data_IF_972321591835
#
_entry.id   IF_972321591835
#
_cell.length_a   1.000
_cell.length_b   1.000
_cell.length_c   1.000
_cell.angle_alpha   90.00
_cell.angle_beta   90.00
_cell.angle_gamma   90.00
#
_symmetry.space_group_name_H-M   'P 1'
#
loop_
_entity.id
_entity.type
_entity.pdbx_description
1 polymer ?
#
# COMPACT_ATOMS: atom_id res chain seq x y z
N UNK A 1 3.95 -50.23 15.36
CA UNK A 1 4.91 -50.46 16.59
C UNK A 1 3.69 -49.92 17.84
N UNK A 2 3.77 -50.60 18.94
CA UNK A 2 3.54 -50.47 20.08
C UNK A 2 3.50 -49.14 20.51
N UNK A 3 2.75 -48.39 21.17
CA UNK A 3 1.89 -48.20 22.70
C UNK A 3 3.14 -48.42 23.60
N UNK A 4 2.99 -47.66 24.56
CA UNK A 4 3.07 -47.36 25.89
C UNK A 4 2.08 -46.02 26.25
N UNK A 5 1.65 -46.34 27.24
CA UNK A 5 0.52 -45.50 28.19
C UNK A 5 1.04 -45.62 29.47
N UNK A 6 1.45 -45.33 30.37
CA UNK A 6 1.44 -44.79 31.98
C UNK A 6 0.31 -43.74 32.60
N UNK A 7 -0.06 -44.02 33.96
CA UNK A 7 -0.79 -43.39 34.57
C UNK A 7 -0.03 -43.06 35.70
N UNK A 8 -0.44 -41.80 36.47
CA UNK A 8 -0.40 -41.58 37.99
C UNK A 8 -0.85 -40.13 37.92
N UNK A 9 -1.29 -39.75 38.30
CA UNK A 9 -2.01 -39.20 40.03
C UNK A 9 -1.10 -39.16 41.13
N UNK A 10 -1.46 -38.02 41.61
CA UNK A 10 -2.05 -36.89 42.78
C UNK A 10 -2.12 -35.48 43.00
N UNK A 11 -3.03 -35.19 43.11
CA UNK A 11 -3.38 -34.17 44.01
C UNK A 11 -2.31 -33.03 45.51
N UNK A 12 -2.71 -31.74 44.93
CA UNK A 12 -2.78 -30.69 45.69
C UNK A 12 -2.82 -31.19 46.90
N UNK A 13 -2.37 -29.74 47.97
CA UNK A 13 -2.45 -28.27 47.66
C UNK A 13 -2.00 -27.10 48.01
N UNK A 14 -2.27 -25.89 48.05
CA UNK A 14 -1.95 -25.19 48.11
C UNK A 14 -0.98 -24.47 49.56
N UNK A 15 -0.47 -23.23 49.34
CA UNK A 15 -0.04 -21.57 50.54
C UNK A 15 -0.25 -20.80 50.02
N UNK A 16 -1.03 -20.09 50.85
CA UNK A 16 -1.23 -18.34 51.15
C UNK A 16 -0.26 -17.95 50.82
N UNK A 17 -0.23 -16.72 51.40
CA UNK A 17 -1.19 -15.35 51.77
C UNK A 17 -1.68 -14.16 51.25
N UNK A 18 -3.00 -13.61 51.25
CA UNK A 18 -3.04 -12.31 52.00
C UNK A 18 -2.12 -11.46 52.06
N UNK A 19 -2.64 -10.04 53.15
CA UNK A 19 -4.02 -9.27 52.36
C UNK A 19 -3.28 -7.88 52.80
N UNK A 20 -5.02 -6.95 53.14
CA UNK A 20 -6.49 -6.28 53.16
C UNK A 20 -6.38 -5.13 53.36
N UNK A 21 -7.38 -4.09 53.11
CA UNK A 21 -8.94 -3.77 53.39
C UNK A 21 -9.08 -2.50 53.15
N UNK A 22 -10.33 -2.29 52.16
CA UNK A 22 -11.46 -2.27 51.92
C UNK A 22 -12.19 -1.04 52.60
N UNK A 23 -13.29 -0.28 52.26
CA UNK A 23 -14.11 0.65 53.04
C UNK A 23 -14.55 1.76 51.61
N UNK A 24 -15.67 1.99 51.15
CA UNK A 24 -17.39 1.80 51.46
C UNK A 24 -17.55 3.53 51.83
N UNK A 25 -18.98 3.46 51.31
CA UNK A 25 -20.02 4.65 51.76
C UNK A 25 -19.79 6.08 51.54
N UNK A 26 -20.63 6.94 51.65
CA UNK A 26 -22.06 7.07 50.53
C UNK A 26 -22.50 8.42 49.87
N UNK A 27 -23.21 8.37 48.97
CA UNK A 27 -24.37 9.26 48.78
C UNK A 27 -23.87 10.36 49.32
N UNK A 28 -24.33 11.84 48.74
CA UNK A 28 -25.21 12.90 48.92
C UNK A 28 -25.25 13.71 46.80
N UNK A 29 -27.03 14.11 46.51
CA UNK A 29 -26.81 15.43 45.43
C UNK A 29 -27.75 16.60 46.15
N UNK A 30 -27.76 18.00 45.70
CA UNK A 30 -29.12 18.34 45.45
C UNK A 30 -29.34 18.52 44.03
N UNK A 31 -30.33 19.17 43.39
CA UNK A 31 -30.66 20.14 42.19
C UNK A 31 -31.15 22.08 42.81
N UNK A 32 -31.21 23.04 41.87
CA UNK A 32 -31.75 22.71 40.83
C UNK A 32 -31.09 23.96 40.06
N UNK A 33 -32.02 24.73 38.95
CA UNK A 33 -32.46 24.65 37.71
C UNK A 33 -31.85 25.51 36.54
N UNK A 34 -32.68 25.68 35.35
CA UNK A 34 -33.74 25.33 34.32
C UNK A 34 -34.18 26.38 33.27
N UNK A 35 -33.65 26.31 32.35
CA UNK A 35 -34.14 27.33 31.27
C UNK A 35 -33.58 26.53 29.76
N UNK A 36 -34.74 25.38 28.86
CA UNK A 36 -35.50 25.77 28.10
C UNK A 36 -34.70 25.98 26.79
N UNK A 37 -34.83 25.77 25.38
CA UNK A 37 -35.48 24.62 25.13
C UNK A 37 -35.13 24.23 23.35
N UNK A 38 -35.64 23.15 22.46
CA UNK A 38 -36.52 22.49 22.45
C UNK A 38 -36.43 21.10 21.41
N UNK A 39 -37.33 20.19 21.37
CA UNK A 39 -37.67 19.46 20.29
C UNK A 39 -37.37 19.60 19.26
N UNK A 40 -36.80 17.87 17.91
CA UNK A 40 -37.23 16.66 18.34
C UNK A 40 -36.16 15.96 17.52
N UNK A 41 -36.18 14.58 18.23
CA UNK A 41 -36.79 13.33 17.72
C UNK A 41 -36.69 12.77 16.12
N UNK A 42 -36.77 11.65 15.85
CA UNK A 42 -37.12 10.06 16.72
C UNK A 42 -35.70 9.06 16.42
N UNK A 43 -36.16 7.99 16.68
CA UNK A 43 -35.79 6.83 17.15
C UNK A 43 -34.74 5.54 16.25
N UNK A 44 -34.36 4.93 16.66
CA UNK A 44 -33.33 3.71 15.95
C UNK A 44 -34.53 2.40 16.08
N UNK A 45 -34.48 1.79 15.38
CA UNK A 45 -34.96 0.23 15.08
C UNK A 45 -33.86 -0.57 14.63
N UNK A 46 -33.56 -1.39 15.78
CA UNK A 46 -32.86 -2.90 15.73
C UNK A 46 -34.23 -4.10 15.46
N UNK A 47 -33.63 -4.84 14.53
CA UNK A 47 -34.27 -6.21 14.88
C UNK A 47 -32.87 -7.42 14.58
N UNK A 48 -32.99 -8.39 14.80
CA UNK A 48 -32.59 -9.58 15.11
C UNK A 48 -33.20 -10.76 15.17
N UNK A 49 -33.50 -11.74 14.64
CA UNK A 49 -34.38 -12.80 14.61
C UNK A 49 -33.79 -14.10 15.86
N UNK A 50 -34.65 -14.49 16.67
CA UNK A 50 -34.36 -15.61 17.08
C UNK A 50 -35.84 -16.30 17.00
N UNK A 51 -35.26 -18.14 17.26
CA UNK A 51 -36.85 -18.72 16.55
C UNK A 51 -37.32 -18.98 18.35
N UNK A 52 -38.55 -19.39 18.61
CA UNK A 52 -39.08 -19.90 19.36
C UNK A 52 -40.63 -20.52 18.92
N UNK A 53 -41.28 -21.24 18.94
CA UNK A 53 -42.00 -21.93 18.24
C UNK A 53 -43.31 -22.29 19.86
N UNK A 54 -44.72 -22.22 19.17
CA UNK A 54 -46.07 -22.66 19.97
C UNK A 54 -46.45 -23.78 19.38
N UNK A 55 -47.62 -24.47 20.03
CA UNK A 55 -47.94 -25.98 19.66
C UNK A 55 -49.31 -26.08 19.01
N UNK A 56 -49.71 -26.70 18.17
CA UNK A 56 -50.91 -28.09 18.04
C UNK A 56 -52.29 -27.29 19.03
N UNK A 57 -53.33 -26.61 18.16
CA UNK A 57 -54.73 -26.90 17.92
C UNK A 57 -55.10 -26.67 16.57
N UNK A 58 -56.07 -27.03 16.13
CA UNK A 58 -56.94 -26.71 14.76
C UNK A 58 -58.68 -27.13 14.56
N UNK A 59 -58.75 -26.86 12.86
CA UNK A 59 -59.70 -26.99 12.16
C UNK A 59 -59.38 -26.74 10.58
N UNK A 60 -60.60 -27.72 9.83
CA UNK A 60 -60.17 -27.72 8.46
C UNK A 60 -60.62 -26.14 7.49
N UNK A 61 -60.21 -25.98 6.63
CA UNK A 61 -60.68 -25.26 5.29
C UNK A 61 -59.49 -25.01 4.45
N UNK A 62 -59.64 -25.41 3.32
CA UNK A 62 -58.87 -25.74 2.07
C UNK A 62 -58.92 -24.69 0.44
N UNK A 63 -58.30 -24.25 -0.15
CA UNK A 63 -57.09 -23.46 -0.03
C UNK A 63 -57.16 -21.89 -0.92
N UNK A 64 -56.32 -20.84 0.17
CA UNK A 64 -56.13 -19.64 -0.89
C UNK A 64 -55.23 -19.28 -0.40
N UNK A 65 -54.18 -19.29 -0.64
CA UNK A 65 -53.00 -18.18 -1.12
C UNK A 65 -51.59 -18.98 -1.52
N UNK A 66 -50.87 -18.40 -2.74
CA UNK A 66 -49.80 -18.39 -2.95
C UNK A 66 -48.92 -17.97 -2.48
N UNK A 67 -48.13 -18.99 -1.44
CA UNK A 67 -46.67 -18.45 -0.70
C UNK A 67 -46.22 -18.13 -1.71
N UNK A 68 -45.52 -17.22 -2.41
CA UNK A 68 -44.13 -17.35 -3.52
C UNK A 68 -43.15 -17.14 -2.46
N UNK A 69 -42.76 -17.79 -2.31
CA UNK A 69 -41.32 -18.46 -1.51
C UNK A 69 -40.32 -17.75 -2.42
N UNK A 70 -40.17 -16.63 -1.63
CA UNK A 70 -39.07 -15.28 -2.27
C UNK A 70 -37.77 -16.09 -2.56
N UNK A 71 -37.99 -16.97 -3.49
CA UNK A 71 -36.32 -17.51 -3.48
C UNK A 71 -35.18 -16.71 -3.08
N UNK A 72 -34.10 -16.75 -2.22
CA UNK A 72 -33.30 -15.91 -1.74
C UNK A 72 -31.84 -16.87 -2.76
N UNK A 73 -31.83 -15.90 -3.87
CA UNK A 73 -31.06 -15.97 -4.62
C UNK A 73 -29.62 -16.10 -4.47
N UNK A 74 -29.17 -16.90 -4.18
CA UNK A 74 -27.64 -17.04 -3.33
C UNK A 74 -26.54 -17.11 -4.68
N UNK A 75 -25.80 -15.64 -4.43
CA UNK A 75 -24.52 -15.83 -5.28
C UNK A 75 -23.70 -17.25 -4.84
N UNK A 76 -22.93 -17.70 -5.61
CA UNK A 76 -21.61 -18.78 -5.37
C UNK A 76 -20.45 -17.70 -5.27
N UNK A 77 -19.28 -17.86 -4.57
CA UNK A 77 -18.13 -17.50 -5.15
C UNK A 77 -16.99 -17.98 -5.17
N UNK A 78 -16.84 -18.94 -6.83
CA UNK A 78 -16.05 -19.11 -7.24
C UNK A 78 -14.77 -18.80 -6.87
N UNK A 79 -13.73 -19.35 -6.34
CA UNK A 79 -12.30 -18.60 -6.79
C UNK A 79 -11.32 -18.92 -8.29
N UNK A 80 -10.53 -18.17 -8.54
CA UNK A 80 -10.31 -18.06 -9.57
C UNK A 80 -9.70 -18.71 -10.86
N UNK A 81 -8.87 -19.44 -9.73
CA UNK A 81 -7.90 -20.92 -10.09
C UNK A 81 -9.18 -22.24 -10.44
N UNK A 82 -10.78 -21.83 -9.85
CA UNK A 82 -11.41 -23.19 -10.18
C UNK A 82 -12.56 -22.60 -11.00
N UNK A 83 -12.58 -21.33 -12.10
CA UNK A 83 -13.34 -20.71 -12.92
C UNK A 83 -12.79 -21.54 -14.31
N UNK A 84 -14.20 -22.15 -14.99
CA UNK A 84 -14.13 -22.77 -16.03
C UNK A 84 -14.44 -21.70 -17.42
N UNK A 85 -13.95 -21.92 -18.73
CA UNK A 85 -13.80 -21.10 -19.33
C UNK A 85 -15.47 -20.90 -20.49
N UNK A 86 -15.41 -19.28 -21.06
CA UNK A 86 -16.87 -19.08 -21.31
C UNK A 86 -17.09 -20.17 -22.94
N UNK A 87 -18.26 -20.61 -23.05
CA UNK A 87 -18.34 -21.15 -24.47
C UNK A 87 -18.40 -20.69 -25.34
N UNK A 88 -19.22 -19.54 -25.50
CA UNK A 88 -19.42 -18.21 -26.41
C UNK A 88 -18.68 -16.98 -26.20
N UNK A 89 -17.49 -16.68 -26.80
CA UNK A 89 -16.62 -15.60 -26.52
C UNK A 89 -17.26 -14.34 -27.49
N UNK A 90 -18.09 -14.53 -28.57
CA UNK A 90 -18.52 -13.91 -29.12
C UNK A 90 -20.06 -13.21 -28.85
N UNK A 91 -20.32 -14.20 -28.58
CA UNK A 91 -22.39 -13.32 -27.89
C UNK A 91 -21.39 -13.19 -25.85
N UNK A 92 -21.15 -13.70 -25.60
CA UNK A 92 -20.56 -13.35 -24.56
C UNK A 92 -19.49 -11.71 -24.49
N UNK A 93 -19.10 -10.85 -25.27
CA UNK A 93 -18.21 -9.82 -25.63
C UNK A 93 -19.24 -9.05 -25.71
N UNK A 94 -20.42 -9.55 -26.96
CA UNK A 94 -21.40 -8.75 -27.45
C UNK A 94 -22.61 -8.15 -26.52
N UNK A 95 -22.64 -8.95 -25.51
CA UNK A 95 -23.81 -8.59 -24.27
C UNK A 95 -22.97 -8.30 -23.22
N UNK A 96 -21.91 -8.17 -22.81
CA UNK A 96 -20.65 -7.95 -21.78
C UNK A 96 -21.06 -6.85 -21.03
N UNK A 97 -21.03 -5.16 -21.34
CA UNK A 97 -21.39 -3.70 -21.49
C UNK A 97 -22.58 -3.64 -20.71
N UNK A 98 -23.46 -4.32 -21.61
CA UNK A 98 -25.44 -4.01 -21.89
C UNK A 98 -25.61 -4.88 -19.92
N UNK A 99 -24.86 -5.94 -20.00
CA UNK A 99 -25.12 -6.93 -18.68
C UNK A 99 -24.48 -6.21 -17.42
N UNK A 100 -23.24 -6.08 -17.52
CA UNK A 100 -22.44 -5.00 -16.55
C UNK A 100 -23.26 -3.15 -16.29
N UNK A 101 -23.98 -3.08 -17.33
CA UNK A 101 -24.76 -1.72 -16.69
C UNK A 101 -26.82 -2.35 -15.96
N UNK A 102 -26.70 -3.11 -16.39
CA UNK A 102 -28.30 -3.52 -16.00
C UNK A 102 -29.04 -3.11 -14.47
N UNK A 103 -30.02 -3.17 -14.34
CA UNK A 103 -30.45 -2.79 -13.26
C UNK A 103 -31.16 -4.47 -12.47
N UNK A 104 -30.83 -5.39 -13.14
CA UNK A 104 -30.86 -7.02 -12.76
C UNK A 104 -29.77 -7.14 -11.86
N UNK A 105 -29.87 -7.45 -10.69
CA UNK A 105 -28.16 -7.39 -9.66
C UNK A 105 -27.60 -8.40 -10.00
N UNK A 106 -28.59 -10.02 -10.31
CA UNK A 106 -28.27 -11.58 -10.79
C UNK A 106 -27.35 -11.56 -11.69
N UNK A 107 -28.03 -10.60 -12.74
CA UNK A 107 -27.21 -10.72 -14.29
C UNK A 107 -26.01 -9.67 -14.21
N UNK A 108 -25.78 -8.61 -13.57
CA UNK A 108 -24.39 -8.17 -12.98
C UNK A 108 -23.66 -9.01 -12.19
N UNK A 109 -23.95 -9.78 -11.50
CA UNK A 109 -23.14 -10.63 -10.79
C UNK A 109 -22.45 -11.67 -12.09
N UNK A 110 -23.21 -12.49 -12.40
CA UNK A 110 -23.02 -12.95 -13.41
C UNK A 110 -22.26 -13.01 -14.93
N UNK A 111 -22.53 -11.48 -15.25
CA UNK A 111 -21.52 -10.62 -16.19
C UNK A 111 -19.98 -10.75 -15.77
N UNK A 112 -20.21 -10.25 -14.56
CA UNK A 112 -18.83 -9.98 -13.72
C UNK A 112 -17.99 -11.92 -13.67
N UNK A 113 -18.44 -12.53 -13.16
CA UNK A 113 -18.49 -13.73 -13.28
C UNK A 113 -17.39 -14.12 -15.07
N UNK A 114 -18.39 -13.52 -15.88
CA UNK A 114 -17.84 -13.59 -17.31
C UNK A 114 -17.11 -12.90 -17.65
N UNK A 115 -16.71 -11.57 -16.60
CA UNK A 115 -15.36 -10.88 -16.91
C UNK A 115 -14.44 -11.34 -16.51
N UNK A 116 -14.35 -11.93 -15.48
CA UNK A 116 -13.21 -12.89 -14.57
C UNK A 116 -12.90 -14.29 -15.54
N UNK A 117 -13.55 -14.76 -16.27
CA UNK A 117 -13.59 -16.18 -16.97
C UNK A 117 -13.11 -15.51 -18.58
N UNK A 118 -13.42 -14.52 -18.93
CA UNK A 118 -12.57 -13.83 -20.03
C UNK A 118 -11.07 -13.20 -19.59
N UNK A 119 -11.28 -12.56 -18.63
CA UNK A 119 -9.56 -12.46 -18.27
C UNK A 119 -8.85 -13.11 -17.77
N UNK A 120 -9.34 -14.55 -17.49
CA UNK A 120 -8.52 -15.74 -17.25
C UNK A 120 -7.84 -15.93 -18.58
N UNK A 121 -9.05 -16.50 -19.54
CA UNK A 121 -8.99 -17.35 -20.74
C UNK A 121 -8.54 -16.40 -22.36
N UNK A 122 -9.32 -15.39 -21.97
CA UNK A 122 -9.76 -14.70 -23.21
C UNK A 122 -9.18 -13.12 -23.65
N UNK A 123 -8.03 -12.91 -22.41
CA UNK A 123 -7.87 -11.68 -21.86
C UNK A 123 -7.79 -10.05 -23.43
N UNK A 124 -7.02 -11.19 -24.09
CA UNK A 124 -6.59 -10.18 -25.69
C UNK A 124 -7.95 -9.09 -26.06
N UNK A 125 -8.86 -10.28 -26.16
CA UNK A 125 -10.33 -10.31 -26.68
C UNK A 125 -11.05 -9.36 -26.09
N UNK A 126 -10.87 -8.74 -24.69
CA UNK A 126 -11.15 -7.69 -24.08
C UNK A 126 -10.57 -6.32 -24.07
N UNK A 127 -9.92 -6.43 -24.65
CA UNK A 127 -8.73 -4.96 -24.69
C UNK A 127 -9.60 -3.77 -25.03
N UNK A 128 -9.64 -3.75 -26.35
CA UNK A 128 -10.44 -3.41 -26.36
C UNK A 128 -11.59 -2.14 -26.10
N UNK A 129 -12.28 -2.78 -24.80
CA UNK A 129 -13.66 -2.41 -24.14
C UNK A 129 -12.92 -2.67 -22.57
N UNK A 130 -11.37 -2.45 -22.31
CA UNK A 130 -11.04 -2.72 -20.77
C UNK A 130 -11.30 -1.40 -19.95
N UNK A 131 -11.27 -0.38 -20.82
CA UNK A 131 -11.56 1.06 -19.82
C UNK A 131 -13.04 1.22 -19.39
N UNK A 132 -14.21 0.72 -20.57
CA UNK A 132 -15.32 0.67 -20.38
C UNK A 132 -15.78 -0.70 -19.06
N UNK A 133 -14.97 -1.59 -19.26
CA UNK A 133 -15.71 -2.60 -18.52
C UNK A 133 -14.55 -2.19 -16.79
N UNK A 134 -13.66 -1.70 -16.73
CA UNK A 134 -13.15 -0.88 -15.47
C UNK A 134 -13.96 -0.02 -15.03
N UNK A 135 -14.63 0.93 -15.85
CA UNK A 135 -15.31 1.82 -15.47
C UNK A 135 -17.13 0.95 -14.82
N UNK A 136 -17.56 -0.47 -15.80
CA UNK A 136 -18.64 -0.83 -14.98
C UNK A 136 -18.20 -1.28 -13.85
N UNK A 137 -17.19 -1.98 -13.56
CA UNK A 137 -17.02 -2.38 -12.17
C UNK A 137 -16.66 -1.51 -10.76
N UNK A 138 -16.21 -0.29 -11.44
CA UNK A 138 -16.45 0.75 -10.39
C UNK A 138 -17.42 1.40 -10.01
N UNK A 139 -18.47 1.00 -11.26
CA UNK A 139 -20.01 1.61 -10.42
C UNK A 139 -20.38 0.20 -9.67
N UNK A 140 -20.13 -1.15 -9.92
CA UNK A 140 -20.75 -1.97 -9.57
C UNK A 140 -19.86 -2.33 -7.93
N UNK A 141 -18.66 -2.08 -8.04
CA UNK A 141 -18.51 -1.23 -6.06
C UNK A 141 -18.96 -0.29 -5.77
N UNK A 142 -19.97 0.41 -5.85
CA UNK A 142 -20.76 1.44 -5.22
C UNK A 142 -21.89 0.57 -5.03
N UNK A 143 -22.53 0.06 -5.59
CA UNK A 143 -23.90 -0.91 -5.02
C UNK A 143 -23.83 -1.38 -3.30
N UNK A 144 -25.27 -1.27 -3.61
CA UNK A 144 -25.69 -1.30 -1.99
C UNK A 144 -25.59 -2.61 -1.49
N UNK A 145 -25.44 -3.89 -2.59
CA UNK A 145 -25.58 -5.58 -2.61
C UNK A 145 -24.10 -6.01 -2.10
N UNK A 146 -24.20 -6.66 -0.76
CA UNK A 146 -22.97 -7.32 -0.97
C UNK A 146 -22.18 -8.04 -2.02
N UNK A 147 -23.37 -8.61 -2.30
CA UNK A 147 -22.79 -9.73 -3.72
C UNK A 147 -21.91 -9.19 -4.79
N UNK A 148 -22.67 -8.32 -5.07
CA UNK A 148 -22.18 -7.31 -6.29
C UNK A 148 -21.27 -6.44 -5.90
N UNK A 149 -21.11 -6.30 -4.64
CA UNK A 149 -19.18 -5.44 -4.37
C UNK A 149 -18.47 -6.77 -4.05
N UNK A 150 -18.84 -7.74 -3.84
CA UNK A 150 -17.81 -8.84 -3.45
C UNK A 150 -17.67 -9.61 -4.97
N UNK A 151 -18.02 -9.83 -5.27
CA UNK A 151 -18.10 -10.55 -7.52
C UNK A 151 -17.44 -9.25 -7.89
N UNK A 152 -17.68 -7.96 -7.77
CA UNK A 152 -16.98 -6.61 -8.36
C UNK A 152 -15.27 -6.15 -7.58
N UNK A 153 -15.18 -6.77 -6.56
CA UNK A 153 -13.80 -7.43 -6.01
C UNK A 153 -12.90 -8.54 -6.38
N UNK A 154 -13.40 -9.32 -6.58
CA UNK A 154 -13.17 -10.48 -6.99
C UNK A 154 -12.92 -10.51 -8.52
N UNK A 155 -13.51 -9.67 -9.47
CA UNK A 155 -13.08 -9.22 -10.98
C UNK A 155 -12.38 -8.24 -10.82
N UNK A 156 -12.20 -7.11 -9.78
CA UNK A 156 -10.94 -6.06 -9.55
C UNK A 156 -9.85 -6.88 -9.90
N UNK A 157 -9.47 -7.96 -8.48
CA UNK A 157 -8.41 -9.03 -8.66
C UNK A 157 -8.36 -9.48 -10.11
N UNK A 158 -9.00 -10.28 -10.94
CA UNK A 158 -8.67 -10.81 -11.81
C UNK A 158 -8.19 -10.16 -13.22
N UNK A 159 -8.43 -8.74 -13.12
CA UNK A 159 -8.27 -7.40 -13.96
C UNK A 159 -6.55 -7.31 -13.79
N UNK A 160 -6.66 -7.34 -12.17
CA UNK A 160 -5.12 -6.91 -11.92
C UNK A 160 -4.14 -8.19 -12.42
N UNK A 161 -4.33 -9.26 -12.45
CA UNK A 161 -3.60 -10.06 -12.26
C UNK A 161 -3.45 -10.50 -14.22
N UNK A 162 -4.51 -10.43 -14.83
CA UNK A 162 -4.56 -10.22 -16.39
C UNK A 162 -3.85 -9.26 -17.36
N UNK A 163 -3.92 -8.18 -16.74
CA UNK A 163 -3.91 -7.09 -17.45
C UNK A 163 -2.39 -6.19 -16.88
N UNK A 164 -2.35 -6.04 -15.32
CA UNK A 164 -1.03 -5.65 -15.19
C UNK A 164 -0.98 -3.71 -15.10
N UNK A 165 0.07 -3.31 -15.86
CA UNK A 165 0.06 -1.67 -15.61
C UNK A 165 -0.77 -1.34 -17.11
N UNK A 166 -1.32 -2.31 -17.66
CA UNK A 166 -2.37 -1.68 -19.03
C UNK A 166 -3.77 -1.27 -18.40
N UNK A 167 -3.91 -1.26 -17.42
CA UNK A 167 -4.67 -0.64 -16.74
C UNK A 167 -4.79 1.00 -15.89
N UNK A 168 -3.55 1.17 -15.70
CA UNK A 168 -3.21 2.31 -14.91
C UNK A 168 -3.80 3.57 -14.97
N UNK A 169 -4.42 3.62 -16.63
CA UNK A 169 -4.85 5.05 -16.29
C UNK A 169 -6.16 5.22 -16.09
N UNK A 170 -7.04 4.18 -15.88
CA UNK A 170 -8.04 3.10 -15.54
C UNK A 170 -8.60 2.98 -14.33
N UNK A 171 -7.06 3.04 -13.34
CA UNK A 171 -6.95 2.23 -12.09
C UNK A 171 -7.88 3.09 -10.97
N UNK A 172 -7.76 4.78 -11.07
CA UNK A 172 -8.11 5.30 -9.54
C UNK A 172 -9.75 5.19 -9.79
N UNK A 173 -10.71 5.31 -9.40
CA UNK A 173 -11.72 4.73 -9.67
C UNK A 173 -12.16 2.95 -9.40
N UNK A 174 -11.62 2.48 -9.41
CA UNK A 174 -11.61 1.02 -8.54
C UNK A 174 -10.16 0.93 -7.10
N UNK A 175 -9.00 1.58 -7.20
CA UNK A 175 -8.31 2.23 -5.93
C UNK A 175 -9.11 2.70 -5.17
N UNK A 176 -9.49 3.99 -5.26
CA UNK A 176 -10.45 4.70 -4.45
C UNK A 176 -11.92 3.62 -4.15
N UNK A 177 -12.37 2.79 -4.68
CA UNK A 177 -13.85 1.91 -4.03
C UNK A 177 -13.04 0.92 -3.24
N UNK A 178 -11.90 0.00 -3.67
CA UNK A 178 -11.31 -0.96 -2.82
C UNK A 178 -10.39 -0.73 -1.46
N UNK A 179 -9.72 0.58 -1.25
CA UNK A 179 -9.52 1.30 -0.25
C UNK A 179 -10.73 1.73 1.01
N UNK A 180 -11.70 2.13 0.46
CA UNK A 180 -12.90 2.18 0.86
C UNK A 180 -13.70 1.18 1.53
N UNK A 181 -13.74 -0.39 0.43
CA UNK A 181 -14.32 -1.53 1.36
C UNK A 181 -13.13 -1.95 2.11
N UNK A 182 -12.11 -2.03 2.05
CA UNK A 182 -10.80 -2.59 3.08
C UNK A 182 -11.09 -1.64 4.21
N UNK A 183 -11.60 -0.35 4.24
CA UNK A 183 -11.56 0.15 5.49
C UNK A 183 -12.86 0.18 6.46
N UNK A 184 -14.25 -0.89 5.96
CA UNK A 184 -15.30 -1.08 6.59
C UNK A 184 -15.49 -2.52 7.97
N UNK A 185 -16.07 -2.33 8.70
CA UNK A 185 -16.62 -3.31 9.66
C UNK A 185 -16.94 -4.36 9.57
N UNK A 186 -17.41 -4.25 7.63
CA UNK A 186 -18.07 -5.67 7.35
C UNK A 186 -17.17 -6.71 6.73
N UNK A 187 -16.52 -7.12 7.74
CA UNK A 187 -15.71 -8.93 7.37
C UNK A 187 -15.46 -9.24 6.03
N UNK A 188 -16.64 -9.80 5.74
CA UNK A 188 -16.64 -10.83 4.65
C UNK A 188 -16.71 -9.99 3.11
N UNK A 189 -16.80 -8.65 3.38
CA UNK A 189 -16.53 -7.78 1.71
C UNK A 189 -15.16 -6.88 2.01
N UNK A 190 -14.34 -6.53 3.24
CA UNK A 190 -13.52 -6.02 3.89
C UNK A 190 -12.24 -7.15 3.46
N UNK A 191 -12.34 -8.16 3.94
CA UNK A 191 -11.32 -9.07 3.79
C UNK A 191 -10.88 -9.69 2.22
N UNK A 192 -11.87 -9.44 1.74
CA UNK A 192 -12.07 -9.73 -0.45
C UNK A 192 -10.78 -8.27 -0.78
N UNK A 193 -11.57 -7.01 -0.05
CA UNK A 193 -11.14 -6.12 -0.76
C UNK A 193 -9.48 -5.93 -0.47
N UNK A 194 -8.87 -6.43 0.95
CA UNK A 194 -7.62 -6.04 1.38
C UNK A 194 -7.22 -7.42 0.37
N UNK A 195 -7.45 -8.69 -0.08
CA UNK A 195 -6.94 -9.46 -1.12
C UNK A 195 -6.81 -8.64 -2.62
N UNK A 196 -7.94 -7.99 -2.77
CA UNK A 196 -7.73 -7.47 -4.06
C UNK A 196 -6.65 -6.03 -4.38
N UNK A 197 -6.48 -5.56 -3.53
CA UNK A 197 -4.93 -4.50 -2.87
C UNK A 197 -4.21 -5.47 -2.56
N UNK A 198 -3.81 -6.79 -1.82
CA UNK A 198 -2.58 -7.25 -2.13
C UNK A 198 -2.58 -7.82 -3.94
N UNK A 199 -3.07 -8.37 -4.60
CA UNK A 199 -3.24 -8.73 -5.95
C UNK A 199 -2.64 -7.24 -6.71
N UNK A 200 -3.32 -6.04 -6.66
CA UNK A 200 -3.08 -5.22 -6.93
C UNK A 200 -1.33 -4.91 -6.60
N UNK A 201 -1.13 -5.07 -6.02
CA UNK A 201 0.51 -4.27 -5.30
C UNK A 201 1.38 -5.51 -5.56
N UNK A 202 0.80 -6.67 -6.37
CA UNK A 202 1.75 -7.55 -7.13
C UNK A 202 1.85 -7.69 -8.35
N UNK A 203 0.76 -7.52 -8.98
CA UNK A 203 0.76 -7.47 -10.18
C UNK A 203 0.76 -6.19 -11.10
N UNK A 204 0.18 -4.81 -10.43
CA UNK A 204 1.10 -3.45 -11.41
C UNK A 204 1.92 -3.62 -10.83
N UNK A 205 3.22 -2.42 -11.72
CA UNK A 205 4.29 -2.35 -11.10
C UNK A 205 4.28 -0.90 -9.88
N UNK A 206 5.09 -0.97 -9.56
CA UNK A 206 5.53 -0.34 -8.21
C UNK A 206 5.65 0.95 -8.44
N UNK A 207 6.14 1.66 -10.15
CA UNK A 207 7.19 3.09 -10.23
C UNK A 207 5.26 3.41 -11.28
N UNK A 208 4.73 2.62 -11.38
CA UNK A 208 2.80 3.02 -11.88
C UNK A 208 2.73 3.61 -10.62
N UNK A 209 2.07 2.39 -9.42
CA UNK A 209 1.46 2.05 -8.47
C UNK A 209 1.86 3.22 -7.54
N UNK A 210 3.37 3.72 -7.11
CA UNK A 210 3.14 4.40 -6.23
C UNK A 210 2.87 5.97 -5.89
N UNK A 211 2.82 6.53 -7.15
CA UNK A 211 2.07 7.78 -7.66
C UNK A 211 0.77 7.81 -7.39
N UNK A 212 -0.48 6.65 -7.92
CA UNK A 212 -1.65 6.57 -7.49
C UNK A 212 -1.67 6.98 -6.32
N UNK A 213 -0.93 5.94 -5.22
CA UNK A 213 -1.12 5.60 -4.21
C UNK A 213 -0.89 7.08 -2.93
N UNK A 214 -0.22 7.47 -3.77
CA UNK A 214 0.43 8.57 -3.01
C UNK A 214 -0.31 9.76 -2.16
N UNK A 215 -1.74 10.09 -2.70
CA UNK A 215 -2.98 11.18 -2.62
C UNK A 215 -3.37 10.16 -1.12
N UNK A 216 -3.54 9.14 -1.04
CA UNK A 216 -4.46 8.24 -0.31
C UNK A 216 -3.77 8.20 0.92
N UNK A 217 -2.64 8.54 1.65
CA UNK A 217 -1.34 8.76 2.50
C UNK A 217 -1.58 9.46 3.35
N UNK A 218 -2.49 10.91 2.34
CA UNK A 218 -3.08 12.11 3.59
C UNK A 218 -4.64 11.85 3.24
N UNK A 219 -5.37 10.91 3.00
CA UNK A 219 -6.51 10.94 3.16
C UNK A 219 -7.38 11.45 4.53
N UNK A 220 -8.29 11.68 4.64
CA UNK A 220 -9.29 12.43 6.13
C UNK A 220 -9.52 11.43 7.18
N UNK A 221 -10.13 10.43 5.89
CA UNK A 221 -10.55 9.34 6.77
C UNK A 221 -8.90 8.03 7.35
N UNK A 222 -8.86 7.55 8.77
CA UNK A 222 -7.60 7.19 8.74
C UNK A 222 -7.70 5.56 8.67
N UNK A 223 -8.56 4.78 8.35
CA UNK A 223 -8.51 3.90 7.98
C UNK A 223 -8.26 3.35 6.46
N UNK A 224 -8.29 4.77 5.69
CA UNK A 224 -8.25 4.80 4.04
C UNK A 224 -6.66 4.76 4.17
N UNK A 225 -6.28 5.86 5.00
CA UNK A 225 -4.68 6.25 5.06
C UNK A 225 -3.73 4.71 5.54
N UNK A 226 -4.35 3.66 6.47
CA UNK A 226 -3.45 2.52 6.37
C UNK A 226 -3.76 1.60 5.59
N UNK A 227 -4.88 1.42 4.99
CA UNK A 227 -4.95 0.54 4.09
C UNK A 227 -3.98 0.85 2.66
N UNK A 228 -3.88 2.60 2.26
CA UNK A 228 -2.90 2.86 1.53
C UNK A 228 -1.27 3.30 2.22
N UNK A 229 -0.91 3.16 3.12
CA UNK A 229 0.02 2.73 3.84
C UNK A 229 0.52 1.76 3.52
N UNK A 230 0.14 0.54 4.02
CA UNK A 230 -0.16 -0.86 3.61
C UNK A 230 -0.14 -1.06 2.52
N UNK A 231 -0.19 -0.89 1.54
CA UNK A 231 -0.45 -0.94 -0.16
C UNK A 231 0.92 -0.47 -0.74
N UNK A 232 1.50 0.92 -0.21
CA UNK A 232 2.65 1.58 -0.42
C UNK A 232 3.94 0.89 0.06
N UNK A 233 3.90 0.43 1.31
CA UNK A 233 4.90 -0.54 1.97
C UNK A 233 4.97 -1.93 1.29
N UNK A 234 4.00 -2.11 1.03
CA UNK A 234 4.49 -3.88 -0.10
C UNK A 234 4.91 -3.48 -1.06
N UNK A 235 4.46 -2.14 -2.37
CA UNK A 235 4.84 -1.75 -3.28
C UNK A 235 5.90 -2.01 -3.34
N UNK A 236 6.96 -0.61 -2.19
CA UNK A 236 8.50 -0.16 -2.50
C UNK A 236 9.69 -1.24 -3.00
N UNK A 237 9.29 -2.49 -2.13
CA UNK A 237 10.84 -3.62 -1.95
C UNK A 237 10.47 -4.14 -3.25
N UNK A 238 9.69 -4.13 -4.25
CA UNK A 238 9.45 -4.28 -5.68
C UNK A 238 10.39 -3.96 -6.34
N UNK A 239 9.85 -2.63 -6.34
CA UNK A 239 11.14 -1.76 -7.18
C UNK A 239 12.58 -2.29 -7.04
N UNK A 240 12.60 -3.15 -5.82
CA UNK A 240 14.43 -3.93 -5.96
C UNK A 240 15.40 -2.55 -5.59
N UNK A 241 16.29 -2.72 -5.32
CA UNK A 241 17.32 -1.74 -4.48
C UNK A 241 17.53 -0.40 -5.76
N UNK A 242 18.00 -0.96 -6.85
CA UNK A 242 18.53 -0.17 -7.74
C UNK A 242 16.68 0.65 -8.24
N UNK A 243 16.00 0.30 -8.38
CA UNK A 243 14.55 0.87 -8.46
C UNK A 243 14.17 1.99 -7.52
N UNK A 244 14.58 1.25 -5.87
CA UNK A 244 14.44 2.36 -5.05
C UNK A 244 15.07 3.79 -4.55
N UNK A 245 16.35 3.38 -5.23
CA UNK A 245 17.51 4.37 -5.70
C UNK A 245 16.97 5.34 -6.79
N UNK A 246 16.35 4.19 -7.32
CA UNK A 246 15.84 6.07 -8.93
C UNK A 246 14.94 6.19 -8.47
N UNK A 247 13.69 5.47 -7.26
CA UNK A 247 12.36 6.38 -7.55
C UNK A 247 13.06 7.58 -6.51
N UNK A 248 13.95 7.20 -5.54
CA UNK A 248 14.81 8.63 -4.44
C UNK A 248 13.87 8.07 -3.16
N UNK A 249 15.15 7.54 -2.38
CA UNK A 249 15.31 7.29 -0.88
C UNK A 249 15.02 8.37 -0.39
N UNK A 250 15.18 9.44 -0.82
CA UNK A 250 14.82 10.51 0.44
C UNK A 250 13.12 10.53 0.19
N UNK A 251 12.76 10.84 -0.69
CA UNK A 251 11.10 10.68 -1.07
C UNK A 251 10.54 9.64 -0.44
N UNK A 252 10.98 7.97 -0.69
CA UNK A 252 10.34 7.46 -0.21
C UNK A 252 10.64 7.18 1.67
N UNK A 253 11.25 8.02 2.12
CA UNK A 253 12.05 7.93 3.83
C UNK A 253 10.83 9.14 4.20
N UNK A 254 10.88 10.28 3.43
CA UNK A 254 10.18 11.27 3.90
C UNK A 254 8.65 10.59 3.65
N UNK A 255 8.04 10.03 3.30
CA UNK A 255 6.43 9.46 2.80
C UNK A 255 6.71 8.57 4.00
N UNK A 256 7.54 7.21 4.30
CA UNK A 256 7.38 6.43 5.48
C UNK A 256 7.51 7.31 7.02
N UNK A 257 8.23 8.27 7.11
CA UNK A 257 8.61 9.08 8.40
C UNK A 257 7.03 10.46 8.51
N UNK A 258 6.41 10.44 7.18
CA UNK A 258 4.85 10.86 8.02
C UNK A 258 4.09 9.95 8.17
N UNK A 259 3.84 8.93 8.28
CA UNK A 259 2.95 7.57 8.62
C UNK A 259 3.23 7.10 9.85
N UNK A 260 4.93 7.46 10.33
CA UNK A 260 5.16 7.01 11.56
C UNK A 260 4.39 7.40 12.92
N UNK A 261 3.79 8.83 12.55
CA UNK A 261 2.60 9.62 13.94
C UNK A 261 1.04 9.62 12.74
N UNK A 262 0.59 8.63 12.26
CA UNK A 262 -0.76 8.37 12.35
C UNK A 262 -1.18 7.63 13.43
N UNK A 263 -2.93 8.21 12.97
CA UNK A 263 -3.06 7.41 14.27
C UNK A 263 -3.75 6.10 14.42
N UNK A 264 -3.74 4.94 13.21
CA UNK A 264 -3.64 3.89 13.45
C UNK A 264 -2.43 3.16 13.35
N UNK A 265 -2.91 2.17 14.29
CA UNK A 265 -1.16 0.95 14.62
C UNK A 265 -0.99 0.71 13.16
N UNK A 266 -1.86 -0.39 12.06
CA UNK A 266 -1.53 -0.66 10.80
C UNK A 266 -0.22 -0.15 10.13
N UNK A 267 -1.09 1.85 9.97
CA UNK A 267 -0.37 2.39 9.24
C UNK A 267 1.39 2.60 9.53
N UNK A 268 1.35 3.05 10.95
CA UNK A 268 2.88 3.04 11.85
C UNK A 268 3.19 1.84 11.52
N UNK A 269 2.82 0.83 11.78
CA UNK A 269 3.83 -0.35 11.31
C UNK A 269 4.21 -0.92 10.24
N UNK A 270 3.37 -0.49 9.02
CA UNK A 270 3.70 -0.13 7.19
C UNK A 270 4.91 0.54 7.10
N UNK A 271 4.68 1.52 8.14
CA UNK A 271 5.29 2.83 8.01
C UNK A 271 6.99 2.26 8.57
N UNK A 272 6.97 1.00 9.83
CA UNK A 272 8.69 0.75 10.42
C UNK A 272 9.29 -0.50 9.34
N UNK A 273 7.81 -1.24 8.41
CA UNK A 273 8.86 -1.99 8.03
C UNK A 273 8.86 -1.53 6.48
N UNK A 274 8.70 -0.23 5.99
CA UNK A 274 9.75 0.51 5.10
C UNK A 274 10.38 1.15 5.34
N UNK A 275 11.01 1.57 6.47
CA UNK A 275 12.08 2.33 7.05
C UNK A 275 13.04 1.33 6.95
N UNK A 276 12.70 0.52 7.90
CA UNK A 276 13.76 -0.99 7.43
C UNK A 276 14.60 -1.43 5.94
N UNK A 277 13.56 -1.57 5.39
CA UNK A 277 13.85 -2.11 4.08
C UNK A 277 14.43 -0.38 3.40
N UNK A 278 14.36 0.25 3.69
CA UNK A 278 15.09 1.88 2.90
C UNK A 278 16.28 1.72 3.49
N UNK A 279 16.60 1.58 5.17
CA UNK A 279 17.89 1.72 5.62
C UNK A 279 18.81 0.31 4.88
N UNK A 280 18.12 -0.91 4.63
CA UNK A 280 18.48 -2.08 4.34
C UNK A 280 19.23 -2.03 2.62
N UNK A 281 18.20 -1.39 2.14
CA UNK A 281 18.86 -0.66 0.57
C UNK A 281 20.01 0.50 0.75
N UNK A 282 20.04 1.34 1.83
CA UNK A 282 20.89 2.18 2.02
C UNK A 282 22.35 2.24 2.29
N UNK A 283 22.76 0.82 3.18
CA UNK A 283 23.19 0.51 3.63
C UNK A 283 24.53 0.05 2.82
N UNK A 284 23.64 -1.08 2.17
CA UNK A 284 23.80 -2.15 0.88
C UNK A 284 25.06 -1.16 -0.13
N UNK A 285 24.35 0.02 -0.77
CA UNK A 285 24.70 0.53 -1.66
C UNK A 285 26.24 1.75 -1.08
N UNK A 286 26.78 2.01 -0.14
CA UNK A 286 27.24 2.25 0.50
C UNK A 286 28.76 1.31 1.25
N UNK A 287 28.22 0.25 1.81
CA UNK A 287 28.83 -0.89 1.82
C UNK A 287 29.94 -1.63 0.59
N UNK A 288 29.04 -0.79 -0.86
CA UNK A 288 29.52 -1.39 -1.67
C UNK A 288 30.66 -0.39 -2.38
N UNK A 289 31.37 0.76 -1.64
CA UNK A 289 32.05 1.64 -2.01
C UNK A 289 32.90 1.20 -1.13
N UNK A 290 34.19 0.19 -1.13
CA UNK A 290 35.60 0.07 -0.93
C UNK A 290 36.30 1.31 -0.90
N UNK A 291 37.10 1.66 0.04
CA UNK A 291 38.02 2.72 -0.04
C UNK A 291 39.27 1.56 -0.06
N UNK A 292 39.30 2.14 -1.74
CA UNK A 292 40.64 1.44 -2.26
C UNK A 292 41.51 2.98 -2.54
N UNK A 293 42.50 2.28 -1.58
CA UNK A 293 44.29 2.14 -1.50
C UNK A 293 44.47 3.70 -2.54
N UNK A 294 45.28 4.98 -1.14
CA UNK A 294 46.71 4.23 -0.87
C UNK A 294 47.47 4.84 0.12
N UNK A 295 47.29 3.90 1.12
CA UNK A 295 49.05 4.04 1.76
C UNK A 295 50.16 3.51 1.62
N UNK A 296 51.52 4.27 1.29
CA UNK A 296 52.65 3.44 0.92
C UNK A 296 53.57 4.53 -0.18
N UNK A 297 54.42 5.48 0.44
CA UNK A 297 55.05 6.24 0.70
C UNK A 297 56.81 4.98 0.27
N UNK A 298 57.93 5.11 -0.94
CA UNK A 298 58.95 5.68 -0.72
C UNK A 298 59.69 5.50 -2.41
N UNK A 299 60.62 6.63 -1.91
CA UNK A 299 61.80 6.37 -3.36
C UNK A 299 61.62 6.84 -4.55
N UNK A 300 62.14 7.81 -4.86
CA UNK A 300 62.60 8.37 -6.03
C UNK A 300 63.83 7.68 -6.50
N UNK A 301 63.48 7.98 -8.23
CA UNK A 301 64.92 7.47 -9.20
C UNK A 301 64.72 8.55 -10.28
N UNK A 302 65.79 9.76 -10.24
CA UNK A 302 65.98 10.47 -12.09
C UNK A 302 66.64 9.64 -12.37
N UNK A 303 66.47 10.08 -13.94
CA UNK A 303 67.02 10.33 -15.35
C UNK A 303 65.73 10.49 -16.97
N UNK A 304 65.31 11.62 -17.09
CA UNK A 304 66.37 12.27 -17.39
C UNK A 304 66.77 11.52 -19.48
N UNK A 305 65.64 11.86 -20.25
CA UNK A 305 66.16 12.24 -21.81
C UNK A 305 65.20 12.74 -22.71
N UNK A 306 65.29 13.36 -23.42
CA UNK A 306 64.09 14.24 -24.55
C UNK A 306 65.67 14.79 -25.55
N UNK A 307 65.42 14.80 -26.55
CA UNK A 307 64.06 14.57 -27.83
C UNK A 307 63.94 13.60 -28.94
N UNK A 308 62.73 13.68 -29.66
CA UNK A 308 62.48 14.18 -30.67
C UNK A 308 61.40 14.37 -31.55
N UNK A 309 61.58 15.42 -32.86
CA UNK A 309 60.02 15.77 -33.35
C UNK A 309 59.73 14.38 -34.39
N UNK A 310 58.51 15.11 -34.78
CA UNK A 310 57.95 14.71 -36.19
C UNK A 310 57.13 15.73 -36.48
N UNK A 311 56.64 16.70 -37.79
CA UNK A 311 55.72 17.29 -37.96
C UNK A 311 55.17 16.38 -39.22
N UNK A 312 53.87 16.76 -39.40
CA UNK A 312 52.73 16.55 -40.80
C UNK A 312 51.42 17.53 -40.13
N UNK A 313 50.90 18.43 -40.06
CA UNK A 313 51.10 19.70 -41.24
C UNK A 313 50.36 19.53 -42.56
N UNK A 314 49.00 20.08 -42.32
CA UNK A 314 48.36 20.20 -43.80
C UNK A 314 47.34 21.58 -42.94
N UNK A 315 47.16 22.65 -44.10
CA UNK A 315 46.57 24.02 -43.73
C UNK A 315 45.24 24.16 -44.24
N UNK A 316 44.65 25.35 -43.83
CA UNK A 316 43.42 25.82 -44.14
C UNK A 316 43.12 26.86 -43.80
N UNK A 317 43.73 28.13 -44.22
CA UNK A 317 43.28 29.73 -43.79
C UNK A 317 42.27 29.73 -44.51
N UNK A 318 41.21 30.96 -44.77
CA UNK A 318 40.99 32.20 -43.86
C UNK A 318 40.19 33.14 -43.65
N UNK A 319 38.97 33.53 -43.42
CA UNK A 319 39.13 34.64 -42.81
C UNK A 319 38.39 35.52 -42.23
N UNK A 320 38.91 36.31 -40.76
CA UNK A 320 38.54 37.97 -40.65
C UNK A 320 37.24 38.23 -40.74
N UNK A 321 36.99 39.64 -40.48
CA UNK A 321 37.72 40.46 -39.34
C UNK A 321 37.18 41.12 -38.14
N UNK A 322 37.90 42.05 -37.53
CA UNK A 322 37.85 42.96 -36.41
C UNK A 322 36.07 43.30 -35.94
N UNK A 323 36.20 44.58 -34.55
CA UNK A 323 36.82 45.32 -33.84
C UNK A 323 37.11 44.89 -32.44
N UNK A 324 38.32 45.14 -31.60
CA UNK A 324 38.59 46.39 -31.09
C UNK A 324 36.99 47.63 -30.66
N UNK A 325 37.56 47.86 -29.32
CA UNK A 325 38.95 47.95 -28.03
C UNK A 325 37.96 48.16 -26.74
N UNK A 326 38.26 48.43 -25.93
CA UNK A 326 39.82 49.06 -25.15
C UNK A 326 40.52 48.18 -24.18
N UNK A 327 41.22 48.69 -23.32
CA UNK A 327 41.85 48.44 -22.12
C UNK A 327 41.82 49.63 -20.62
N UNK A 328 41.81 48.89 -19.62
CA UNK A 328 42.32 49.86 -18.13
C UNK A 328 42.49 48.35 -17.58
N UNK A 329 44.03 48.84 -16.95
CA UNK A 329 44.52 48.36 -15.61
C UNK A 329 44.70 49.10 -14.19
N UNK A 330 44.60 48.71 -13.58
CA UNK A 330 45.51 48.75 -12.27
C UNK A 330 45.48 47.95 -11.05
N UNK A 331 46.44 47.79 -10.31
CA UNK A 331 46.00 46.87 -9.27
C UNK A 331 45.71 47.09 -7.87
N UNK A 332 44.69 46.67 -7.19
CA UNK A 332 45.51 46.20 -6.05
C UNK A 332 44.90 45.06 -4.75
N UNK A 333 46.04 43.79 -4.57
CA UNK A 333 45.65 42.81 -4.16
C UNK A 333 45.80 42.99 -2.36
N UNK A 334 45.34 42.76 -1.26
CA UNK A 334 45.13 40.76 -1.07
C UNK A 334 44.08 40.60 -0.07
N UNK A 335 43.54 39.32 -0.15
CA UNK A 335 43.99 38.54 0.69
C UNK A 335 43.39 36.84 0.39
N UNK A 336 43.81 35.86 0.57
CA UNK A 336 43.76 34.81 0.13
C UNK A 336 42.56 34.11 1.46
N UNK A 337 41.87 33.01 1.00
CA UNK A 337 40.69 32.34 1.09
C UNK A 337 41.31 31.25 0.29
N UNK A 338 41.69 29.70 0.54
CA UNK A 338 41.70 28.77 -0.47
C UNK A 338 40.47 27.74 -0.53
N UNK A 339 39.89 28.05 -2.14
CA UNK A 339 38.96 27.23 -1.67
C UNK A 339 38.98 25.68 -3.03
N UNK A 340 39.68 25.00 -1.71
CA UNK A 340 40.40 23.74 -2.34
C UNK A 340 38.76 22.72 -2.26
N UNK A 341 38.01 22.73 -3.27
CA UNK A 341 37.13 21.77 -2.91
C UNK A 341 37.14 20.33 -3.21
N UNK A 342 37.76 19.39 -2.95
CA UNK A 342 37.75 18.15 -3.32
C UNK A 342 37.02 17.07 -2.70
N UNK A 343 35.67 16.34 -3.06
CA UNK A 343 34.55 16.30 -2.63
C UNK A 343 34.98 14.74 -2.57
N UNK A 344 35.81 14.37 -1.19
CA UNK A 344 36.15 13.25 -0.81
C UNK A 344 34.52 12.94 0.10
N UNK A 345 33.79 11.75 -0.88
CA UNK A 345 32.23 11.63 -0.60
C UNK A 345 32.92 10.45 0.71
N UNK A 346 33.03 10.66 1.71
CA UNK A 346 32.72 10.19 2.84
C UNK A 346 31.56 9.12 3.00
N UNK A 347 30.95 8.39 2.76
CA UNK A 347 29.65 7.48 3.54
C UNK A 347 28.77 8.42 3.86
N UNK A 348 27.62 9.16 3.86
CA UNK A 348 27.01 9.99 4.79
C UNK A 348 25.82 8.63 5.32
N UNK A 349 26.53 8.76 6.93
CA UNK A 349 26.00 7.72 7.67
C UNK A 349 24.35 7.62 7.36
N UNK A 350 23.58 6.86 7.57
CA UNK A 350 22.22 6.73 7.59
C UNK A 350 21.34 7.58 8.73
N UNK A 351 22.53 8.00 9.71
CA UNK A 351 21.90 9.03 11.15
C UNK A 351 21.65 10.64 10.22
N UNK A 352 22.95 10.86 9.33
CA UNK A 352 23.20 11.74 8.82
C UNK A 352 22.56 12.38 7.43
N UNK A 353 21.91 10.86 7.20
CA UNK A 353 20.91 11.33 5.73
C UNK A 353 19.54 11.22 6.45
N UNK A 354 19.27 10.30 7.62
CA UNK A 354 17.90 11.05 8.18
C UNK A 354 17.97 12.53 8.27
N UNK A 355 18.76 13.03 9.18
CA UNK A 355 18.92 14.10 9.56
C UNK A 355 18.98 15.28 8.51
N UNK A 356 19.73 14.83 7.26
CA UNK A 356 19.35 15.87 6.07
C UNK A 356 18.56 15.40 5.11
N UNK A 357 17.70 14.64 5.53
CA UNK A 357 16.34 14.60 4.65
C UNK A 357 15.12 14.78 4.88
N UNK A 358 14.98 15.08 6.63
CA UNK A 358 13.76 14.94 7.50
C UNK A 358 13.69 16.11 8.81
N UNK A 359 12.85 16.41 8.92
CA UNK A 359 12.72 17.45 10.04
C UNK A 359 13.24 16.25 11.08
N UNK A 360 14.01 17.74 12.47
CA UNK A 360 14.25 16.95 13.60
C UNK A 360 13.59 15.95 14.29
N UNK A 361 12.07 15.93 14.16
CA UNK A 361 11.53 15.24 15.17
C UNK A 361 11.17 13.94 14.15
N UNK A 362 10.88 13.95 12.57
CA UNK A 362 11.01 12.72 11.94
C UNK A 362 12.40 11.88 11.73
N UNK A 363 13.22 12.69 12.07
CA UNK A 363 14.74 12.08 12.03
C UNK A 363 14.88 11.31 13.12
N UNK A 364 14.67 11.83 14.54
CA UNK A 364 14.43 11.04 15.96
C UNK A 364 13.62 9.98 15.73
N UNK A 365 12.42 9.82 15.24
CA UNK A 365 11.55 8.72 15.22
C UNK A 365 11.50 7.67 14.07
N UNK A 366 12.46 7.78 12.95
CA UNK A 366 12.59 6.78 11.99
C UNK A 366 14.33 6.47 12.57
N UNK A 367 15.15 6.95 13.18
CA UNK A 367 16.37 6.49 13.96
C UNK A 367 16.02 5.51 15.46
N UNK A 368 14.90 5.69 15.78
CA UNK A 368 14.59 5.32 17.03
C UNK A 368 13.75 3.45 16.27
N UNK A 369 12.90 3.54 15.53
CA UNK A 369 13.04 2.17 14.77
C UNK A 369 14.32 1.61 14.18
N UNK A 370 14.93 2.13 13.57
CA UNK A 370 16.16 0.91 12.89
C UNK A 370 17.29 1.10 14.53
N UNK A 371 17.69 1.53 15.21
CA UNK A 371 18.41 1.61 16.06
C UNK A 371 17.68 0.28 16.93
N UNK A 372 16.33 0.19 17.64
CA UNK A 372 15.72 -1.03 18.09
C UNK A 372 15.72 -2.46 16.78
N UNK A 373 15.70 -2.29 15.89
CA UNK A 373 15.67 -3.83 14.82
C UNK A 373 17.27 -4.25 14.99
N UNK A 374 18.16 -3.27 15.64
CA UNK A 374 19.69 -3.31 15.47
C UNK A 374 20.03 -4.67 16.89
N UNK A 375 19.39 -3.75 17.76
CA UNK A 375 19.35 -4.49 19.03
C UNK A 375 18.97 -6.25 19.26
N UNK A 376 17.85 -6.10 18.41
CA UNK A 376 16.99 -7.05 18.51
C UNK A 376 17.77 -8.48 17.43
N UNK A 377 18.51 -8.01 16.56
CA UNK A 377 19.37 -9.16 15.91
C UNK A 377 20.91 -9.84 16.45
N UNK A 378 21.35 -8.49 17.74
CA UNK A 378 22.67 -9.40 18.72
C UNK A 378 22.19 -10.32 19.88
N UNK A 379 20.94 -10.58 19.93
CA UNK A 379 20.08 -11.10 21.27
C UNK A 379 19.85 -12.42 20.67
#
# INVERSE_FOLDING_TARGET
MSKTTLKDLNTIPATERKSECSGKACLTKPTVDNVNENVEECEKKRNGSSLVSPHVNGNQAIPADSVVETATVEVEYIESENLNDVEDIDTCLKTLLAGLNSKDWVLVCDTLNNVRRLSIFHKEAMLDILGDVITHIAKALKSPRSAVIKTAIMTSADIFCAYNDLIIDSLDPLLVQLLLKSSQDKRFVCEAAERALILMTTWISPISLLPKLQPYLKHKHPRVRAKASMCFSRSVPQLGAEGIKTYGIDKLIQIAASQLSDQLPESREAARTLILELQNVYEKFHDLIPAATVSGDLETKTVSEDPETKTVSEDSKTETASEDTETKTVSEDPKTETASEDPETKAESWENFCQSKLSPLSAQAVLRVTSIAREGLVS
#
